data_IF_163655054266
#
_entry.id   IF_163655054266
#
_cell.length_a   1.000
_cell.length_b   1.000
_cell.length_c   1.000
_cell.angle_alpha   90.00
_cell.angle_beta   90.00
_cell.angle_gamma   90.00
#
_symmetry.space_group_name_H-M   'P 1'
#
loop_
_entity.id
_entity.type
_entity.pdbx_description
1 polymer ?
#
# COMPACT_ATOMS: atom_id res chain seq x y z
N UNK A 1 -1.62 29.57 -16.10
CA UNK A 1 -2.16 29.45 -15.46
C UNK A 1 -3.44 28.43 -14.55
N UNK A 2 -2.68 27.83 -13.82
CA UNK A 2 -3.24 26.30 -13.61
C UNK A 2 -4.70 26.94 -13.11
N UNK A 3 -5.48 25.56 -13.20
CA UNK A 3 -6.91 26.39 -12.55
C UNK A 3 -7.77 24.57 -11.71
N UNK A 4 -6.69 23.88 -11.95
CA UNK A 4 -7.13 22.91 -10.89
C UNK A 4 -6.20 21.65 -11.45
N UNK A 5 -6.47 20.55 -10.29
CA UNK A 5 -5.69 18.97 -10.77
C UNK A 5 -6.57 18.29 -9.40
N UNK A 6 -7.19 17.29 -10.19
CA UNK A 6 -7.99 16.16 -9.42
C UNK A 6 -7.08 14.91 -9.52
N UNK A 7 -7.27 14.13 -8.72
CA UNK A 7 -6.55 13.06 -8.80
C UNK A 7 -7.63 11.75 -8.19
N UNK A 8 -8.28 11.20 -8.68
CA UNK A 8 -9.21 10.22 -8.28
C UNK A 8 -8.32 8.77 -7.89
N UNK A 9 -8.89 8.14 -6.74
CA UNK A 9 -7.69 6.80 -6.27
C UNK A 9 -6.38 7.15 -6.66
N UNK A 10 -5.93 8.11 -6.39
CA UNK A 10 -4.48 8.45 -6.18
C UNK A 10 -3.44 7.85 -5.45
N UNK A 11 -2.82 7.44 -5.38
CA UNK A 11 -1.67 6.86 -4.61
C UNK A 11 -0.30 8.06 -4.51
N UNK A 12 -1.13 9.19 -3.49
CA UNK A 12 -1.01 10.09 -3.05
C UNK A 12 -0.05 10.09 -1.62
N UNK A 13 -0.88 8.88 -0.81
CA UNK A 13 0.40 8.26 0.26
C UNK A 13 0.55 7.03 0.53
N UNK A 14 1.41 6.19 -0.61
CA UNK A 14 1.54 4.66 -0.74
C UNK A 14 2.30 4.44 0.78
N UNK A 15 2.90 5.07 1.80
CA UNK A 15 3.03 4.90 2.91
C UNK A 15 2.02 4.02 3.99
N UNK A 16 0.90 4.63 3.50
CA UNK A 16 -0.10 4.60 4.75
C UNK A 16 -0.94 3.80 3.74
N UNK A 17 -1.32 4.22 2.35
CA UNK A 17 -2.33 3.76 1.73
C UNK A 17 -2.40 1.96 1.66
N UNK A 18 -1.75 1.14 2.44
CA UNK A 18 -1.56 0.18 1.58
C UNK A 18 -1.53 -0.93 3.09
N UNK A 19 -1.80 -0.24 4.62
CA UNK A 19 -1.77 -0.78 5.71
C UNK A 19 -3.33 -1.48 5.70
N UNK A 20 -3.85 -2.03 4.69
CA UNK A 20 -5.18 -2.96 4.90
C UNK A 20 -4.89 -4.52 5.84
N UNK A 21 -3.69 -5.02 5.78
CA UNK A 21 -4.09 -6.12 6.71
C UNK A 21 -4.72 -6.51 8.02
N UNK A 22 -4.74 -5.66 9.14
CA UNK A 22 -5.35 -5.68 9.92
C UNK A 22 -7.31 -5.31 9.79
N UNK A 23 -7.23 -4.61 8.77
CA UNK A 23 -8.43 -4.44 8.31
C UNK A 23 -9.89 -5.84 7.93
N UNK A 24 -8.65 -5.91 6.73
CA UNK A 24 -9.26 -7.32 5.82
C UNK A 24 -9.29 -8.20 6.84
N UNK A 25 -8.17 -8.56 8.08
CA UNK A 25 -8.58 -10.00 8.76
C UNK A 25 -9.65 -9.73 9.80
N UNK A 26 -9.85 -7.83 10.71
CA UNK A 26 -11.21 -8.05 11.29
C UNK A 26 -12.09 -8.16 10.63
N UNK A 27 -12.78 -8.38 9.57
CA UNK A 27 -13.92 -8.75 8.62
C UNK A 27 -14.01 -9.53 8.47
N UNK A 28 -13.18 -10.39 7.99
CA UNK A 28 -12.66 -11.93 8.16
C UNK A 28 -12.73 -12.07 6.47
N UNK A 29 -12.39 -11.42 5.79
CA UNK A 29 -11.33 -11.52 4.52
C UNK A 29 -11.26 -11.51 3.91
N UNK A 30 -10.08 -12.15 5.17
CA UNK A 30 -8.90 -12.77 5.10
C UNK A 30 -8.16 -13.78 5.91
N UNK A 31 -7.79 -14.40 6.25
CA UNK A 31 -6.76 -15.24 7.15
C UNK A 31 -5.78 -15.05 7.83
N UNK A 32 -5.34 -15.30 8.77
CA UNK A 32 -3.52 -15.34 9.56
C UNK A 32 -2.34 -15.56 8.72
N UNK A 33 -2.90 -16.27 7.92
CA UNK A 33 -1.48 -16.86 6.86
C UNK A 33 -1.41 -15.86 6.10
N UNK A 34 -2.36 -15.24 5.40
CA UNK A 34 -2.86 -13.77 4.02
C UNK A 34 -2.77 -12.94 4.72
N UNK A 35 -3.00 -12.72 5.73
CA UNK A 35 -2.98 -11.59 6.61
C UNK A 35 -0.93 -10.97 6.70
N UNK A 36 -0.72 -12.28 6.84
CA UNK A 36 0.76 -11.99 7.55
C UNK A 36 1.53 -12.04 6.01
N UNK A 37 1.04 -12.77 4.84
CA UNK A 37 1.48 -12.16 3.29
C UNK A 37 1.70 -10.61 3.13
N UNK A 38 -0.24 -10.07 3.68
CA UNK A 38 0.15 -8.93 3.43
C UNK A 38 0.71 -7.81 4.21
N UNK A 39 1.19 -8.46 5.06
CA UNK A 39 1.98 -7.15 6.30
C UNK A 39 3.51 -7.49 5.62
N UNK A 40 3.87 -8.50 4.91
CA UNK A 40 5.16 -8.68 4.16
C UNK A 40 5.45 -7.62 3.38
N UNK A 41 4.63 -7.71 1.96
CA UNK A 41 4.08 -7.51 1.04
C UNK A 41 4.41 -5.66 0.83
N UNK A 42 3.31 -5.13 2.59
CA UNK A 42 3.46 -4.42 2.63
C UNK A 42 5.32 -3.63 3.13
N UNK A 43 5.75 -4.19 3.64
CA UNK A 43 7.01 -4.38 4.78
C UNK A 43 7.88 -3.91 3.09
N UNK A 44 7.57 -4.91 2.30
CA UNK A 44 8.75 -4.75 1.01
C UNK A 44 8.17 -3.26 0.59
N UNK A 45 7.03 -3.24 0.28
CA UNK A 45 6.74 -1.89 -0.75
C UNK A 45 7.18 -0.62 -0.03
N UNK A 46 7.25 -0.59 1.62
CA UNK A 46 7.42 0.51 1.59
C UNK A 46 9.32 0.80 1.91
N UNK A 47 9.85 -0.50 2.31
CA UNK A 47 10.94 -0.16 2.05
C UNK A 47 11.93 0.21 0.54
N UNK A 48 10.81 -0.19 -0.60
CA UNK A 48 11.11 0.11 -2.11
C UNK A 48 10.65 1.69 -2.43
N UNK A 49 9.80 2.23 -1.18
CA UNK A 49 9.65 3.48 -1.50
C UNK A 49 10.65 4.44 -0.90
N UNK A 50 10.87 3.78 0.30
CA UNK A 50 12.11 4.60 1.78
C UNK A 50 13.63 4.99 0.75
N UNK A 51 13.96 3.60 -0.45
CA UNK A 51 14.65 3.54 -1.33
C UNK A 51 14.27 4.49 -2.77
N UNK A 52 13.56 5.31 -2.58
CA UNK A 52 13.43 5.67 -3.94
C UNK A 52 12.54 4.82 -5.25
N UNK A 53 12.76 3.72 -4.80
CA UNK A 53 12.45 2.66 -5.87
C UNK A 53 10.76 2.57 -6.25
N UNK A 54 10.22 3.30 -6.75
CA UNK A 54 8.76 3.80 -6.54
C UNK A 54 8.39 2.42 -7.70
N UNK A 55 8.95 2.46 -9.01
CA UNK A 55 8.49 1.00 -9.33
C UNK A 55 8.25 -0.38 -8.95
N UNK A 56 9.54 -0.44 -8.38
CA UNK A 56 9.86 -1.81 -7.56
C UNK A 56 8.64 -1.87 -6.46
N UNK A 57 8.55 -0.69 -5.71
CA UNK A 57 7.06 -0.46 -5.00
C UNK A 57 5.87 -1.45 -5.22
N UNK A 58 5.61 -0.80 -6.80
CA UNK A 58 4.31 -1.69 -7.18
C UNK A 58 4.02 -3.02 -7.40
N UNK A 59 5.35 -3.90 -7.66
CA UNK A 59 5.35 -5.49 -7.76
C UNK A 59 5.74 -6.12 -7.18
N UNK A 60 5.75 -5.58 -5.54
CA UNK A 60 5.15 -6.32 -4.29
C UNK A 60 3.87 -6.76 -3.89
#
# INVERSE_FOLDING_TARGET
NLKGMTIGDGLTDPLNQYMYGDFLYQIGLIDLNQKAYVDLQTALMRYAIEQERYIDAFHY
#
